data_IF_744460321303
#
_entry.id   IF_744460321303
#
_cell.length_a   1.000
_cell.length_b   1.000
_cell.length_c   1.000
_cell.angle_alpha   90.00
_cell.angle_beta   90.00
_cell.angle_gamma   90.00
#
_symmetry.space_group_name_H-M   'P 1'
#
loop_
_entity.id
_entity.type
_entity.pdbx_description
1 polymer ?
#
# COMPACT_ATOMS: atom_id res chain seq x y z
N UNK A 1 -25.61 1.47 5.07
CA UNK A 1 -23.95 1.50 6.06
C UNK A 1 -23.25 1.57 4.48
N UNK A 2 -21.81 1.51 5.37
CA UNK A 2 -20.56 1.94 4.47
C UNK A 2 -20.91 0.99 3.17
N UNK A 3 -20.77 -0.25 2.78
CA UNK A 3 -21.49 -1.20 2.37
C UNK A 3 -22.39 -0.85 1.36
N UNK A 4 -23.67 -0.35 1.19
CA UNK A 4 -24.13 0.28 0.00
C UNK A 4 -23.71 1.19 -0.56
N UNK A 5 -22.93 2.24 0.08
CA UNK A 5 -22.08 3.06 -0.42
C UNK A 5 -21.74 2.74 -1.22
N UNK A 6 -20.84 1.86 -1.05
CA UNK A 6 -19.92 1.25 -2.06
C UNK A 6 -20.23 0.23 -3.28
N UNK A 7 -21.67 -0.43 -2.51
CA UNK A 7 -22.15 -1.50 -4.10
C UNK A 7 -23.06 -0.37 -4.69
N UNK A 8 -23.51 1.26 -4.24
CA UNK A 8 -24.41 2.33 -5.82
C UNK A 8 -23.23 2.60 -6.20
N UNK A 9 -21.88 3.02 -5.81
CA UNK A 9 -20.45 3.63 -6.58
C UNK A 9 -20.25 2.66 -7.18
N UNK A 10 -19.91 1.14 -7.28
CA UNK A 10 -19.48 0.30 -8.08
C UNK A 10 -21.08 0.06 -9.51
N UNK A 11 -21.89 -0.04 -9.01
CA UNK A 11 -23.25 -0.12 -10.04
C UNK A 11 -23.36 0.96 -10.95
N UNK A 12 -22.89 2.07 -10.40
CA UNK A 12 -22.64 3.38 -11.31
C UNK A 12 -21.78 3.14 -12.63
N UNK A 13 -20.91 3.43 -11.95
CA UNK A 13 -19.73 2.78 -12.36
C UNK A 13 -19.57 2.31 -13.33
N UNK A 14 -20.18 0.89 -12.69
CA UNK A 14 -20.59 -0.33 -13.88
C UNK A 14 -21.11 0.23 -15.26
N UNK A 15 -21.86 1.25 -15.63
CA UNK A 15 -22.42 1.42 -16.61
C UNK A 15 -21.81 2.66 -17.81
N UNK A 16 -20.76 3.55 -16.85
CA UNK A 16 -19.73 4.39 -17.46
C UNK A 16 -19.40 3.57 -18.35
N UNK A 17 -18.71 4.13 -19.73
CA UNK A 17 -18.36 3.74 -21.05
C UNK A 17 -16.38 3.90 -20.53
N UNK A 18 -15.96 5.24 -20.09
CA UNK A 18 -14.71 5.00 -19.68
C UNK A 18 -13.95 4.13 -18.90
N UNK A 19 -12.99 3.48 -18.42
CA UNK A 19 -12.19 3.10 -17.57
C UNK A 19 -12.10 3.81 -16.47
N UNK A 20 -12.68 3.01 -15.37
CA UNK A 20 -12.67 3.40 -14.01
C UNK A 20 -12.23 2.37 -13.15
N UNK A 21 -11.38 2.79 -12.24
CA UNK A 21 -10.86 2.12 -11.08
C UNK A 21 -11.01 2.44 -9.92
N UNK A 22 -11.65 1.90 -8.95
CA UNK A 22 -12.20 2.59 -7.51
C UNK A 22 -11.23 1.86 -6.68
N UNK A 23 -10.56 2.41 -5.98
CA UNK A 23 -10.00 1.60 -4.50
C UNK A 23 -10.59 2.49 -3.07
N UNK A 24 -10.60 1.87 -2.38
CA UNK A 24 -11.52 1.88 -0.93
C UNK A 24 -10.39 0.99 0.11
N UNK A 25 -10.18 2.27 1.12
CA UNK A 25 -9.16 1.29 2.16
C UNK A 25 -9.63 2.21 3.29
N UNK A 26 -9.75 1.83 4.56
CA UNK A 26 -9.54 2.40 5.73
C UNK A 26 -7.78 3.20 6.30
N UNK A 27 -7.65 4.72 6.97
CA UNK A 27 -6.80 5.01 7.07
C UNK A 27 -6.22 4.10 8.36
N UNK A 28 -7.47 3.84 9.33
CA UNK A 28 -7.35 3.62 10.44
C UNK A 28 -7.93 3.08 11.12
N UNK A 29 -8.11 2.37 12.43
CA UNK A 29 -9.33 1.78 13.42
C UNK A 29 -9.58 3.14 13.98
N UNK A 30 -10.77 3.56 14.33
CA UNK A 30 -11.09 4.21 15.57
C UNK A 30 -10.81 3.65 16.96
N UNK A 31 -9.92 3.92 17.43
CA UNK A 31 -9.49 4.33 19.08
C UNK A 31 -11.01 4.60 19.50
N UNK A 32 -11.80 3.71 20.12
CA UNK A 32 -13.06 4.06 21.31
C UNK A 32 -12.83 3.85 22.61
N UNK A 33 -11.60 3.59 22.86
CA UNK A 33 -11.39 3.75 23.68
C UNK A 33 -9.74 4.47 23.78
N UNK A 34 -8.89 4.72 24.70
CA UNK A 34 -7.36 5.41 24.74
C UNK A 34 -6.79 4.19 24.82
N UNK A 35 -6.94 2.75 25.12
CA UNK A 35 -6.17 1.89 25.07
C UNK A 35 -6.46 0.39 23.92
N UNK A 36 -7.77 0.55 23.44
CA UNK A 36 -7.62 -0.37 22.34
C UNK A 36 -8.23 -1.15 23.52
N UNK A 37 -9.03 -1.10 24.62
CA UNK A 37 -9.36 -2.26 25.43
C UNK A 37 -10.56 -3.06 25.09
N UNK A 38 -11.66 -2.11 24.19
CA UNK A 38 -12.61 -3.02 23.28
C UNK A 38 -12.06 -4.09 22.39
N UNK A 39 -11.01 -3.88 21.55
CA UNK A 39 -10.66 -5.33 21.13
C UNK A 39 -9.68 -5.83 21.74
N UNK A 40 -9.22 -5.75 22.79
CA UNK A 40 -8.51 -6.89 23.57
C UNK A 40 -9.50 -7.73 24.30
N UNK A 41 -10.54 -6.66 25.29
CA UNK A 41 -11.62 -7.54 25.47
C UNK A 41 -12.50 -8.25 25.03
N UNK A 42 -12.95 -8.42 23.52
CA UNK A 42 -13.16 -8.93 22.56
C UNK A 42 -12.52 -9.87 22.22
N UNK A 43 -11.69 -9.94 22.51
CA UNK A 43 -10.51 -11.26 22.40
C UNK A 43 -10.32 -11.00 20.65
N UNK A 44 -10.09 -9.94 19.93
CA UNK A 44 -9.77 -9.89 18.43
C UNK A 44 -8.16 -9.08 18.21
N UNK A 45 -7.60 -8.66 19.67
CA UNK A 45 -6.64 -8.61 20.06
C UNK A 45 -5.80 -8.46 20.85
N UNK A 46 -4.22 -9.17 21.40
CA UNK A 46 -3.29 -9.73 22.63
C UNK A 46 -2.92 -8.87 23.37
N UNK A 47 -3.30 -7.52 22.86
CA UNK A 47 -2.06 -6.55 22.88
C UNK A 47 -2.55 -4.99 23.01
N UNK A 48 -3.17 -4.76 23.34
CA UNK A 48 -3.79 -3.33 23.08
C UNK A 48 -2.53 -2.14 21.60
N UNK A 49 -1.27 -2.13 22.13
CA UNK A 49 -0.71 -1.66 21.12
C UNK A 49 0.21 -1.90 20.13
N UNK A 50 0.79 -3.33 20.03
CA UNK A 50 1.42 -3.74 19.64
C UNK A 50 0.92 -5.02 18.72
N UNK A 51 -0.30 -5.22 18.72
CA UNK A 51 -1.16 -6.19 17.89
C UNK A 51 -1.13 -5.86 16.28
N UNK A 52 -0.65 -6.48 15.35
CA UNK A 52 -0.39 -5.68 13.92
C UNK A 52 -1.52 -5.83 13.30
N UNK A 53 -2.87 -6.72 13.96
CA UNK A 53 -4.24 -6.71 13.77
C UNK A 53 -4.90 -5.38 14.17
N UNK A 54 -4.75 -4.47 14.83
CA UNK A 54 -5.07 -3.31 15.09
C UNK A 54 -4.62 -2.25 14.09
N UNK A 55 -3.43 -2.61 13.48
CA UNK A 55 -2.87 -1.65 11.86
C UNK A 55 -3.30 -1.84 10.61
N UNK A 56 -4.30 -3.02 10.90
CA UNK A 56 -4.96 -3.49 9.56
C UNK A 56 -6.05 -3.17 9.13
N UNK A 57 -6.22 -2.29 8.03
CA UNK A 57 -7.46 -1.98 7.44
C UNK A 57 -8.09 -2.59 6.46
N UNK A 58 -9.18 -2.90 5.90
CA UNK A 58 -9.80 -3.14 4.82
C UNK A 58 -9.34 -2.34 3.87
N UNK A 59 -9.17 -3.34 2.86
CA UNK A 59 -8.75 -2.50 1.06
C UNK A 59 -9.72 -3.43 0.11
N UNK A 60 -10.37 -2.52 -0.48
CA UNK A 60 -10.96 -3.27 -1.70
C UNK A 60 -10.52 -2.16 -2.96
N UNK A 61 -10.00 -3.03 -4.21
CA UNK A 61 -9.49 -2.43 -5.43
C UNK A 61 -11.00 -2.94 -6.19
N UNK A 62 -11.92 -1.99 -7.18
CA UNK A 62 -12.57 -2.76 -8.64
C UNK A 62 -12.02 -1.82 -9.29
N UNK A 63 -12.53 -2.15 -10.79
CA UNK A 63 -12.74 -1.46 -11.97
C UNK A 63 -13.85 -2.08 -12.86
N UNK A 64 -14.30 -1.35 -13.74
CA UNK A 64 -15.60 -1.67 -14.45
C UNK A 64 -15.12 -2.70 -15.92
N UNK A 65 -13.86 -2.96 -16.01
CA UNK A 65 -13.02 -3.27 -17.07
C UNK A 65 -12.19 -4.82 -17.23
N UNK A 66 -12.17 -5.04 -15.77
CA UNK A 66 -11.79 -6.14 -15.08
C UNK A 66 -12.59 -6.89 -13.78
N UNK A 67 -12.70 -7.99 -14.21
CA UNK A 67 -13.40 -8.91 -12.97
C UNK A 67 -12.58 -9.90 -12.55
N UNK A 68 -11.76 -10.01 -12.48
CA UNK A 68 -10.58 -11.08 -11.98
C UNK A 68 -10.58 -10.77 -10.27
N UNK A 69 -10.89 -11.54 -9.73
CA UNK A 69 -11.03 -11.35 -8.28
C UNK A 69 -9.43 -12.26 -7.66
N UNK A 70 -9.26 -11.16 -6.73
CA UNK A 70 -7.40 -11.51 -6.67
C UNK A 70 -7.34 -10.78 -5.23
N UNK A 71 -7.33 -12.23 -4.38
CA UNK A 71 -6.96 -11.72 -2.91
C UNK A 71 -5.62 -11.13 -2.54
N UNK A 72 -5.50 -10.36 -2.21
CA UNK A 72 -4.27 -9.53 -2.21
C UNK A 72 -3.47 -9.82 -0.76
N UNK A 73 -4.04 -10.27 -0.13
CA UNK A 73 -3.55 -10.72 1.63
C UNK A 73 -3.53 -9.11 2.13
N UNK A 74 -2.66 -9.54 3.41
CA UNK A 74 -2.04 -7.90 3.93
C UNK A 74 -1.15 -7.08 3.32
N UNK A 75 -0.52 -6.14 2.90
CA UNK A 75 0.37 -5.49 1.90
C UNK A 75 0.45 -3.93 2.75
N UNK A 76 1.55 -3.39 2.49
CA UNK A 76 1.49 -1.99 3.48
C UNK A 76 0.75 -0.42 2.71
N UNK A 77 0.55 0.21 3.24
CA UNK A 77 -0.02 1.63 2.53
C UNK A 77 0.24 2.10 1.62
N UNK A 78 1.80 1.99 1.37
CA UNK A 78 2.81 2.06 0.05
C UNK A 78 2.44 1.43 -1.12
N UNK A 79 2.21 0.07 -0.64
CA UNK A 79 1.91 -0.48 -1.91
C UNK A 79 0.98 -0.49 -2.36
N UNK A 80 -0.52 0.32 -2.39
CA UNK A 80 -1.66 0.25 -3.09
C UNK A 80 -1.85 0.77 -4.15
N UNK A 81 -0.70 2.08 -3.95
CA UNK A 81 -0.16 2.40 -6.18
C UNK A 81 0.40 1.71 -6.74
N UNK A 82 1.16 1.52 -5.85
CA UNK A 82 2.39 0.13 -6.96
C UNK A 82 1.09 -1.54 -7.29
N UNK A 83 0.55 -2.11 -6.55
CA UNK A 83 -0.01 -3.21 -6.61
C UNK A 83 -1.65 -2.51 -7.47
N UNK A 84 -2.17 -1.59 -7.11
CA UNK A 84 -3.43 -1.11 -7.92
C UNK A 84 -3.08 -1.12 -9.65
N UNK A 85 -1.81 -0.11 -9.90
CA UNK A 85 -1.21 0.06 -11.55
C UNK A 85 -0.62 -1.46 -11.78
N UNK A 86 -0.31 -2.19 -11.24
CA UNK A 86 0.20 -3.30 -11.97
C UNK A 86 -1.12 -4.51 -12.09
N UNK A 87 -2.04 -4.82 -10.96
CA UNK A 87 -3.61 -5.53 -10.67
C UNK A 87 -4.22 -4.90 -12.48
N UNK A 88 -4.18 -3.57 -12.77
CA UNK A 88 -5.09 -3.14 -13.38
C UNK A 88 -3.92 -3.19 -15.02
N UNK A 89 -3.15 -2.85 -15.07
CA UNK A 89 -2.29 -2.87 -16.35
C UNK A 89 -1.91 -1.64 -16.88
N UNK A 90 -1.74 -0.68 -15.42
CA UNK A 90 -0.96 0.58 -15.85
C UNK A 90 0.38 0.97 -16.33
N UNK A 91 0.76 1.51 -16.65
CA UNK A 91 2.22 1.88 -16.61
C UNK A 91 2.69 2.44 -15.51
N UNK A 92 3.65 1.66 -15.07
CA UNK A 92 4.18 2.22 -13.77
C UNK A 92 5.49 2.51 -13.60
N UNK A 93 5.74 3.96 -12.86
CA UNK A 93 7.51 4.37 -12.58
C UNK A 93 8.41 3.33 -11.76
N UNK A 94 9.75 3.28 -12.31
CA UNK A 94 10.10 2.00 -11.99
C UNK A 94 10.61 2.01 -10.39
N UNK A 95 10.34 3.59 -9.65
CA UNK A 95 9.95 3.52 -7.99
C UNK A 95 8.68 2.40 -8.09
N UNK A 96 7.80 2.33 -8.81
CA UNK A 96 6.27 1.32 -8.04
C UNK A 96 6.77 -0.35 -8.78
N UNK A 97 7.63 -0.22 -9.68
CA UNK A 97 7.97 -1.63 -10.02
C UNK A 97 8.94 -1.84 -9.10
N UNK A 98 9.77 -1.18 -8.49
CA UNK A 98 10.57 -1.61 -7.46
C UNK A 98 9.75 -2.43 -5.79
N UNK A 99 8.62 -1.55 -5.60
CA UNK A 99 8.06 -1.82 -4.69
C UNK A 99 7.12 -3.21 -4.95
N UNK A 100 6.44 -3.41 -6.07
CA UNK A 100 5.96 -4.53 -6.66
C UNK A 100 7.12 -5.56 -6.68
N UNK A 101 8.62 -5.22 -6.74
CA UNK A 101 8.68 -6.14 -6.57
C UNK A 101 9.61 -6.78 -5.16
N UNK A 102 9.73 -5.80 -4.36
CA UNK A 102 10.24 -5.98 -2.81
C UNK A 102 8.84 -6.97 -2.46
N UNK A 103 7.26 -6.75 -2.25
CA UNK A 103 6.64 -7.42 -2.32
C UNK A 103 6.54 -8.92 -2.50
N UNK A 104 6.86 -8.88 -3.92
CA UNK A 104 7.00 -10.55 -4.23
C UNK A 104 8.10 -11.19 -3.44
N UNK A 105 9.25 -10.86 -3.28
CA UNK A 105 10.80 -11.35 -3.23
C UNK A 105 11.11 -11.31 -1.44
N UNK A 106 10.82 -10.00 -0.52
CA UNK A 106 11.10 -9.91 0.63
C UNK A 106 10.41 -9.63 1.71
N UNK A 107 8.84 -9.07 1.75
CA UNK A 107 8.30 -8.39 2.49
C UNK A 107 6.84 -8.22 2.28
N UNK A 108 5.82 -8.72 2.95
CA UNK A 108 4.68 -8.06 2.62
C UNK A 108 4.30 -6.18 3.31
N UNK A 109 5.11 -6.43 4.35
CA UNK A 109 4.84 -4.77 5.07
C UNK A 109 6.14 -4.68 5.98
N UNK A 110 6.81 -3.24 5.74
CA UNK A 110 7.97 -3.50 7.26
C UNK A 110 7.37 -2.22 7.90
N UNK A 111 6.73 -2.46 8.93
CA UNK A 111 6.88 -0.89 9.61
C UNK A 111 6.81 -1.13 11.34
N UNK A 112 7.38 0.10 11.89
CA UNK A 112 7.99 0.26 13.19
C UNK A 112 9.53 -1.13 13.95
N UNK A 113 9.61 -1.74 12.71
CA UNK A 113 10.60 -2.76 13.62
C UNK A 113 10.48 -3.84 13.20
N UNK A 114 9.23 -4.22 12.50
CA UNK A 114 7.98 -5.25 12.83
C UNK A 114 8.11 -5.81 11.05
N UNK A 115 8.62 -6.80 10.59
CA UNK A 115 8.25 -7.02 9.15
C UNK A 115 7.30 -8.24 9.32
N UNK A 116 6.51 -8.09 7.77
CA UNK A 116 5.66 -9.29 7.58
C UNK A 116 5.80 -9.97 6.40
N UNK A 117 6.56 -11.54 6.58
CA UNK A 117 6.70 -12.05 5.61
C UNK A 117 6.20 -12.68 5.01
N UNK A 118 6.40 -12.96 3.87
CA UNK A 118 5.58 -13.10 2.37
C UNK A 118 4.54 -14.16 2.18
N UNK A 119 4.67 -14.92 3.82
CA UNK A 119 3.59 -16.15 4.29
C UNK A 119 2.82 -15.44 5.29
N UNK A 120 2.53 -14.31 5.53
CA UNK A 120 1.89 -13.41 6.42
C UNK A 120 2.33 -13.38 7.84
N UNK A 121 3.46 -14.30 8.48
CA UNK A 121 3.92 -14.19 9.91
C UNK A 121 4.88 -13.10 9.66
N UNK A 122 4.71 -12.79 10.97
CA UNK A 122 5.49 -11.42 11.59
C UNK A 122 6.60 -11.60 12.32
N UNK A 123 8.07 -10.93 12.03
CA UNK A 123 9.18 -10.69 12.91
C UNK A 123 9.96 -9.21 13.20
N UNK A 124 10.59 -9.57 13.99
CA UNK A 124 11.23 -8.22 14.47
C UNK A 124 12.75 -8.88 14.28
N UNK A 125 12.87 -9.72 13.87
CA UNK A 125 14.46 -9.90 13.06
C UNK A 125 14.21 -10.32 12.11
N UNK A 126 14.41 -8.99 11.03
CA UNK A 126 14.38 -9.27 9.78
C UNK A 126 15.57 -10.06 8.92
N UNK A 127 15.01 -11.00 7.55
CA UNK A 127 16.49 -11.37 7.09
C UNK A 127 17.09 -10.66 6.33
N UNK A 128 18.58 -10.76 5.94
CA UNK A 128 19.74 -9.93 5.11
C UNK A 128 19.12 -9.27 3.77
N UNK A 129 18.23 -10.11 3.51
CA UNK A 129 17.22 -9.91 2.56
C UNK A 129 16.33 -8.77 2.50
N UNK A 130 15.40 -8.93 3.79
CA UNK A 130 15.02 -7.45 3.87
C UNK A 130 15.40 -6.40 4.71
N UNK A 131 16.15 -6.83 5.30
CA UNK A 131 17.05 -5.78 5.88
C UNK A 131 17.75 -4.52 3.90
N UNK A 132 18.17 -5.38 3.32
CA UNK A 132 18.67 -4.99 1.89
C UNK A 132 17.76 -4.19 1.31
N UNK A 133 16.46 -4.82 1.23
CA UNK A 133 15.69 -4.16 0.54
C UNK A 133 14.69 -2.68 1.33
N UNK A 134 14.79 -3.10 2.76
CA UNK A 134 14.09 -1.77 3.22
C UNK A 134 15.36 -0.47 3.34
N UNK A 135 16.71 -1.07 3.36
CA UNK A 135 17.54 -0.02 3.24
C UNK A 135 17.26 0.79 1.64
N UNK A 136 17.31 -0.21 0.83
CA UNK A 136 17.02 0.57 -1.03
C UNK A 136 15.75 1.28 -1.01
N UNK A 137 14.70 1.40 -0.16
CA UNK A 137 13.52 1.42 -0.22
C UNK A 137 13.17 2.95 0.39
N UNK A 138 14.53 2.59 1.51
CA UNK A 138 14.46 4.32 2.91
C UNK A 138 15.84 5.13 1.40
N UNK A 139 16.40 4.27 1.12
CA UNK A 139 17.25 5.85 0.26
C UNK A 139 16.65 6.06 -1.08
N UNK A 140 16.04 5.86 -1.30
CA UNK A 140 15.27 5.94 -2.64
C UNK A 140 14.18 7.16 -2.41
N UNK A 141 13.16 6.77 -1.13
CA UNK A 141 12.38 7.88 -0.31
C UNK A 141 13.36 9.13 0.09
N UNK A 142 14.20 8.82 0.84
CA UNK A 142 15.23 9.86 1.17
C UNK A 142 15.74 10.98 -0.44
N UNK A 143 16.30 10.61 -0.98
CA UNK A 143 16.33 10.74 -2.03
C UNK A 143 15.87 12.04 -3.05
N UNK A 144 14.62 11.18 -2.77
CA UNK A 144 12.87 11.76 -3.42
C UNK A 144 12.37 12.90 -2.97
N UNK A 145 12.68 12.85 -1.56
CA UNK A 145 12.25 13.76 -0.35
C UNK A 145 12.93 15.31 -0.27
N UNK A 146 14.38 14.60 0.13
CA UNK A 146 15.20 15.72 0.97
C UNK A 146 16.58 15.04 0.16
N UNK A 147 17.04 14.59 -0.85
CA UNK A 147 18.26 14.05 -1.87
C UNK A 147 18.29 15.30 -2.33
N UNK A 148 19.32 15.07 -3.51
CA UNK A 148 19.04 15.60 -4.87
C UNK A 148 18.68 15.31 -5.59
N UNK A 149 17.59 14.06 -5.85
CA UNK A 149 17.00 14.05 -7.25
C UNK A 149 17.87 13.18 -7.61
N UNK A 150 18.81 12.82 -7.51
CA UNK A 150 19.37 11.32 -8.68
C UNK A 150 18.86 10.26 -8.76
N UNK A 151 17.85 9.82 -7.97
CA UNK A 151 16.69 8.24 -8.47
C UNK A 151 16.03 9.08 -9.57
N UNK A 152 15.59 10.13 -9.38
CA UNK A 152 14.68 10.76 -10.30
C UNK A 152 15.11 10.83 -11.82
N UNK A 153 17.24 10.98 -12.39
CA UNK A 153 17.02 11.31 -13.39
C UNK A 153 17.12 10.05 -13.79
N UNK A 154 17.67 9.22 -13.16
CA UNK A 154 17.90 7.47 -13.49
C UNK A 154 17.02 6.20 -13.68
N UNK A 155 15.85 7.04 -13.32
CA UNK A 155 14.44 6.76 -13.43
C UNK A 155 13.56 6.96 -14.44
N UNK A 156 14.48 8.10 -15.54
CA UNK A 156 13.77 8.44 -16.33
C UNK A 156 12.50 10.03 -16.09
N UNK A 157 12.37 10.16 -14.95
CA UNK A 157 10.96 11.52 -14.45
C UNK A 157 11.66 12.72 -14.28
N UNK A 158 12.83 13.13 -15.03
CA UNK A 158 13.29 14.59 -14.58
C UNK A 158 11.80 15.34 -15.92
N UNK A 159 11.51 14.45 -16.87
CA UNK A 159 10.37 15.44 -17.31
C UNK A 159 9.48 15.72 -16.97
N UNK A 160 8.97 15.64 -15.90
CA UNK A 160 7.82 16.36 -15.08
C UNK A 160 8.12 17.54 -14.37
N UNK A 161 9.14 18.18 -14.20
CA UNK A 161 9.16 19.24 -13.61
C UNK A 161 9.95 20.43 -14.54
N UNK A 162 10.03 20.42 -15.51
CA UNK A 162 10.46 20.79 -16.77
C UNK A 162 9.64 21.51 -17.33
N UNK A 163 8.33 21.49 -16.83
CA UNK A 163 6.96 22.85 -17.37
C UNK A 163 7.16 23.57 -16.63
N UNK A 164 7.33 23.45 -15.37
CA UNK A 164 7.17 24.92 -14.94
C UNK A 164 8.02 26.14 -14.39
N UNK A 165 8.27 26.82 -15.04
CA UNK A 165 9.59 27.61 -15.19
C UNK A 165 9.33 28.33 -16.49
N UNK A 166 8.66 28.53 -17.17
CA UNK A 166 8.22 29.02 -18.45
C UNK A 166 6.57 30.51 -18.41
N UNK A 167 6.56 30.79 -17.30
CA UNK A 167 5.29 31.92 -17.79
C UNK A 167 5.75 33.08 -16.30
#
# INVERSE_FOLDING_TARGET
GLGDVYKRQTQYFSQVDEPVILVFWGDHYNPIDSNYDVFTSSGYASDSSADPRLHQTTLLMWSNYTDKPVDLGTIAAYDISPVMMNLYGLEQPLYFQLLNRQLQVADRANTRGTVMNLDGTTTQTPSSLQESWSQKHWLLQYDLMFGKGYALSRMGMESLNSTQTDE
#
